data_IF_707126112383
#
_entry.id   IF_707126112383
#
_cell.length_a   1.000
_cell.length_b   1.000
_cell.length_c   1.000
_cell.angle_alpha   90.00
_cell.angle_beta   90.00
_cell.angle_gamma   90.00
#
_symmetry.space_group_name_H-M   'P 1'
#
loop_
_entity.id
_entity.type
_entity.pdbx_description
1 polymer ?
#
# COMPACT_ATOMS: atom_id res chain seq x y z
N UNK A 1 -0.26 23.32 17.94
CA UNK A 1 0.21 22.63 17.02
C UNK A 1 -0.31 23.48 15.75
N UNK A 2 0.11 24.22 14.85
CA UNK A 2 -0.76 24.65 13.56
C UNK A 2 -0.92 22.85 12.61
N UNK A 3 -2.07 22.45 12.56
CA UNK A 3 -2.58 21.44 11.63
C UNK A 3 -2.09 22.03 10.30
N UNK A 4 -0.93 21.77 9.31
CA UNK A 4 -0.24 22.16 8.75
C UNK A 4 -0.70 20.93 7.24
N UNK A 5 -0.74 19.86 7.56
CA UNK A 5 -1.25 19.08 6.47
C UNK A 5 -2.70 18.13 6.89
N UNK A 6 -3.23 18.08 5.84
CA UNK A 6 -4.21 17.06 5.61
C UNK A 6 -3.88 15.77 4.75
N UNK A 7 -4.30 14.52 5.09
CA UNK A 7 -3.97 13.47 4.40
C UNK A 7 -5.46 12.99 3.30
N UNK A 8 -5.19 13.27 2.25
CA UNK A 8 -5.98 11.93 0.92
C UNK A 8 -5.39 11.04 0.61
N UNK A 9 -6.18 9.72 0.58
CA UNK A 9 -5.76 8.35 0.25
C UNK A 9 -6.72 7.99 -0.68
N UNK A 10 -6.60 8.06 -1.92
CA UNK A 10 -6.97 7.66 -3.10
C UNK A 10 -6.58 6.20 -3.34
N UNK A 11 -7.45 5.08 -2.60
CA UNK A 11 -7.98 3.91 -2.73
C UNK A 11 -8.81 3.17 -4.01
N UNK A 12 -9.00 4.50 -5.74
CA UNK A 12 -9.91 3.67 -6.21
C UNK A 12 -9.54 3.20 -7.30
N UNK A 13 -7.85 3.58 -7.65
CA UNK A 13 -6.95 3.58 -8.80
C UNK A 13 -6.03 2.35 -8.91
N UNK A 14 -6.41 2.01 -7.58
CA UNK A 14 -5.49 0.65 -7.49
C UNK A 14 -6.86 -0.61 -8.10
N UNK A 15 -6.51 -1.04 -9.19
CA UNK A 15 -6.69 -2.84 -10.03
C UNK A 15 -6.76 -3.82 -9.04
N UNK A 16 -7.94 -4.22 -8.97
CA UNK A 16 -7.55 -5.46 -8.44
C UNK A 16 -7.20 -6.93 -8.64
N UNK A 17 -6.56 -7.21 -7.72
CA UNK A 17 -5.31 -9.19 -7.93
C UNK A 17 -6.85 -9.92 -8.02
N UNK A 18 -7.23 -10.08 -9.24
CA UNK A 18 -8.49 -10.92 -9.35
C UNK A 18 -8.26 -12.02 -8.95
N UNK A 19 -7.38 -13.20 -8.84
CA UNK A 19 -6.71 -14.43 -8.51
C UNK A 19 -6.65 -14.22 -7.09
N UNK A 20 -6.45 -13.17 -6.23
CA UNK A 20 -6.59 -13.28 -4.77
C UNK A 20 -7.96 -12.22 -4.01
N UNK A 21 -8.50 -11.68 -4.78
CA UNK A 21 -8.92 -10.66 -4.67
C UNK A 21 -10.33 -10.23 -4.76
N UNK A 22 -11.24 -11.55 -5.52
CA UNK A 22 -12.59 -10.85 -5.94
C UNK A 22 -13.43 -10.10 -5.17
N UNK A 23 -13.41 -10.15 -4.02
CA UNK A 23 -14.52 -9.54 -2.91
C UNK A 23 -13.52 -8.33 -1.97
N UNK A 24 -12.57 -7.58 -2.46
CA UNK A 24 -12.03 -6.48 -1.61
C UNK A 24 -10.83 -6.31 -2.42
N UNK A 25 -10.74 -4.65 -1.86
CA UNK A 25 -9.30 -3.52 -2.07
C UNK A 25 -8.78 -4.01 -1.89
N UNK A 26 -7.40 -4.04 -2.78
CA UNK A 26 -6.21 -4.31 -2.91
C UNK A 26 -5.64 -3.79 -1.94
N UNK A 27 -5.40 -2.28 -1.42
CA UNK A 27 -5.53 -1.54 -0.35
C UNK A 27 -5.49 -2.52 0.70
N UNK A 28 -6.37 -3.31 0.68
CA UNK A 28 -7.09 -4.18 2.27
C UNK A 28 -6.28 -5.55 2.04
N UNK A 29 -5.93 -6.14 1.07
CA UNK A 29 -4.62 -7.17 1.40
C UNK A 29 -4.27 -7.17 2.06
N UNK A 30 -3.71 -8.69 3.18
CA UNK A 30 -2.90 -8.41 4.50
C UNK A 30 -1.59 -8.73 3.54
N UNK A 31 -0.41 -8.15 4.44
CA UNK A 31 1.22 -8.24 3.66
C UNK A 31 1.58 -8.78 4.99
N UNK A 32 3.05 -9.44 5.04
CA UNK A 32 4.19 -9.63 6.16
C UNK A 32 3.16 -10.28 7.22
N UNK A 33 2.44 -10.90 7.35
CA UNK A 33 1.70 -11.67 8.31
C UNK A 33 0.49 -11.16 9.24
N UNK A 34 0.89 -9.58 8.94
CA UNK A 34 0.36 -8.90 10.45
C UNK A 34 -0.33 -7.97 9.47
N UNK A 35 0.34 -7.41 8.40
CA UNK A 35 -0.70 -5.70 8.17
C UNK A 35 -1.37 -5.79 6.88
N UNK A 36 -1.62 -4.90 6.78
CA UNK A 36 -2.45 -4.85 5.25
C UNK A 36 -1.43 -3.41 4.97
N UNK A 37 -1.81 -3.34 3.59
CA UNK A 37 -1.37 -2.16 2.90
C UNK A 37 -1.51 -1.21 2.85
N UNK A 38 -2.96 -0.77 3.16
CA UNK A 38 -3.25 0.51 3.72
C UNK A 38 -2.64 1.06 5.34
N UNK A 39 -2.09 -0.21 5.75
CA UNK A 39 -1.18 0.12 7.40
C UNK A 39 -0.25 0.76 7.12
N UNK A 40 0.35 0.56 6.17
CA UNK A 40 1.97 1.73 5.72
C UNK A 40 0.78 3.21 5.79
N UNK A 41 0.32 3.24 4.52
CA UNK A 41 0.61 4.87 4.17
C UNK A 41 -0.55 5.93 5.31
N UNK A 42 -1.46 4.88 6.31
CA UNK A 42 -1.74 5.75 7.19
C UNK A 42 -0.76 5.80 8.03
N UNK A 43 0.10 5.42 8.12
CA UNK A 43 1.38 5.23 9.51
C UNK A 43 2.19 6.50 9.20
N UNK A 44 2.46 6.32 7.87
CA UNK A 44 3.60 7.72 7.62
C UNK A 44 2.63 8.94 7.72
N UNK A 45 1.25 8.99 7.14
CA UNK A 45 0.64 10.25 7.62
C UNK A 45 0.65 10.57 9.13
N UNK A 46 -0.27 9.68 9.75
CA UNK A 46 0.18 10.18 11.40
C UNK A 46 1.42 10.31 11.88
N UNK A 47 2.59 9.73 11.53
CA UNK A 47 3.80 9.87 11.86
C UNK A 47 4.45 10.95 11.68
N UNK A 48 4.03 11.83 10.79
CA UNK A 48 4.09 13.54 10.36
C UNK A 48 3.27 14.24 10.44
N UNK A 49 1.95 13.59 11.73
CA UNK A 49 1.55 14.91 12.57
C UNK A 49 0.53 14.49 11.79
N UNK A 50 0.07 14.21 10.68
CA UNK A 50 -1.46 14.32 10.05
C UNK A 50 -2.15 14.22 10.95
N UNK A 51 -3.27 14.92 11.56
CA UNK A 51 -4.33 14.25 12.35
C UNK A 51 -5.60 14.19 11.95
N UNK A 52 -6.12 14.25 10.39
CA UNK A 52 -7.46 14.61 9.66
C UNK A 52 -7.01 13.60 8.23
N UNK A 53 -7.47 12.77 8.18
CA UNK A 53 -7.16 11.57 6.69
C UNK A 53 -8.50 11.50 6.05
N UNK A 54 -8.63 11.77 5.13
CA UNK A 54 -9.81 11.48 3.82
C UNK A 54 -9.58 9.89 3.22
N UNK A 55 -10.34 8.89 2.98
CA UNK A 55 -10.03 8.01 2.61
C UNK A 55 -11.47 7.65 1.25
N UNK A 56 -11.04 8.13 0.35
CA UNK A 56 -11.72 7.90 -0.94
C UNK A 56 -11.51 6.60 -1.15
N UNK A 57 -12.49 6.01 -0.73
CA UNK A 57 -13.11 4.38 -0.57
C UNK A 57 -13.82 3.86 -2.08
N UNK A 58 -13.19 2.89 -2.54
CA UNK A 58 -14.05 2.03 -3.53
C UNK A 58 -14.99 1.75 -3.17
N UNK A 59 -15.51 0.88 -4.80
CA UNK A 59 -17.29 0.27 -4.57
C UNK A 59 -17.21 -0.89 -3.30
N UNK A 60 -16.15 -1.87 -3.29
CA UNK A 60 -16.04 -2.46 -2.39
C UNK A 60 -15.59 -2.40 -1.27
N UNK A 61 -15.87 -1.82 -0.56
CA UNK A 61 -15.06 -1.23 1.00
C UNK A 61 -15.12 -1.59 2.37
N UNK A 62 -15.89 -2.92 2.57
CA UNK A 62 -16.34 -3.45 3.53
C UNK A 62 -15.44 -3.79 4.45
N UNK A 63 -14.29 -4.60 3.77
CA UNK A 63 -12.81 -4.87 4.59
C UNK A 63 -12.07 -4.20 5.02
N UNK A 64 -12.23 -2.93 4.35
CA UNK A 64 -11.46 -1.63 4.59
C UNK A 64 -12.19 -1.12 5.85
N UNK A 65 -13.58 -0.68 5.82
CA UNK A 65 -14.17 -0.33 7.31
C UNK A 65 -14.17 -1.23 8.12
N UNK A 66 -14.37 -2.63 7.84
CA UNK A 66 -14.00 -3.77 9.13
C UNK A 66 -12.62 -3.75 9.45
N UNK A 67 -11.20 -3.30 8.84
CA UNK A 67 -10.00 -3.06 9.38
C UNK A 67 -10.21 -1.80 10.19
N UNK A 68 -10.05 -0.81 9.66
CA UNK A 68 -9.51 0.65 9.87
C UNK A 68 -10.71 0.93 11.36
N UNK A 69 -12.00 0.59 11.26
CA UNK A 69 -13.11 1.18 11.83
C UNK A 69 -12.59 2.74 12.38
N UNK A 70 -12.79 3.13 13.18
CA UNK A 70 -12.88 4.66 13.86
C UNK A 70 -11.29 5.47 13.32
N UNK A 71 -10.37 4.13 13.11
CA UNK A 71 -8.80 4.79 12.57
C UNK A 71 -8.38 4.90 14.45
N UNK A 72 -8.71 4.05 15.43
CA UNK A 72 -8.37 4.26 16.78
C UNK A 72 -6.39 3.90 17.06
N UNK A 73 -6.57 2.66 16.16
CA UNK A 73 -4.86 2.60 16.22
C UNK A 73 -3.80 2.79 15.43
N UNK A 74 -4.43 4.28 15.02
CA UNK A 74 -3.74 5.22 14.36
C UNK A 74 -3.85 6.69 14.85
N UNK A 75 -4.26 6.51 15.98
CA UNK A 75 -4.39 7.77 16.95
C UNK A 75 -5.36 9.30 16.00
N UNK A 76 -6.39 8.12 14.86
CA UNK A 76 -7.17 9.05 14.42
C UNK A 76 -9.05 8.93 14.23
N UNK A 77 -8.84 8.68 15.93
CA UNK A 77 -10.68 8.34 16.83
C UNK A 77 -10.72 9.76 17.44
N UNK A 78 -10.72 11.18 16.44
CA UNK A 78 -10.84 12.32 17.04
C UNK A 78 -12.38 12.82 16.62
N UNK A 79 -13.09 13.80 17.88
CA UNK A 79 -13.99 14.47 17.41
C UNK A 79 -13.30 15.64 16.75
N UNK A 80 -14.06 16.14 15.46
CA UNK A 80 -14.04 17.30 14.47
C UNK A 80 -12.86 17.26 13.45
N UNK A 81 -11.71 16.61 14.06
CA UNK A 81 -10.72 15.09 13.50
C UNK A 81 -10.79 14.14 13.10
N UNK A 82 -9.53 13.52 12.91
CA UNK A 82 -9.68 11.99 12.68
C UNK A 82 -9.45 11.74 11.20
N UNK A 83 -10.22 10.55 10.80
CA UNK A 83 -11.02 9.84 9.72
C UNK A 83 -11.97 10.58 9.46
N UNK A 84 -12.15 10.61 7.68
CA UNK A 84 -13.12 10.45 7.25
C UNK A 84 -13.21 9.34 5.97
N UNK A 85 -14.48 8.52 6.45
CA UNK A 85 -14.36 7.89 5.01
C UNK A 85 -15.66 8.78 3.80
N UNK A 86 -14.87 8.62 2.52
CA UNK A 86 -15.40 9.24 1.74
C UNK A 86 -16.04 8.53 0.14
N UNK A 87 -17.83 7.94 0.55
CA UNK A 87 -17.93 6.87 -0.17
C UNK A 87 -18.32 7.38 -1.51
N UNK A 88 -18.20 6.68 -2.58
CA UNK A 88 -18.96 6.78 -3.83
C UNK A 88 -19.86 7.55 -3.79
N UNK A 89 -20.44 8.57 -4.48
CA UNK A 89 -21.68 9.15 -4.82
C UNK A 89 -22.54 7.95 -5.91
N UNK A 90 -23.29 7.65 -5.53
CA UNK A 90 -24.49 6.96 -7.08
C UNK A 90 -24.34 6.14 -7.42
N UNK A 91 -23.28 5.11 -7.25
CA UNK A 91 -23.01 3.86 -8.38
C UNK A 91 -22.03 3.86 -9.97
N UNK A 92 -21.78 5.27 -9.82
CA UNK A 92 -21.28 5.77 -10.96
C UNK A 92 -19.83 5.45 -11.21
N UNK A 93 -19.09 4.70 -11.67
CA UNK A 93 -17.58 4.53 -11.60
C UNK A 93 -17.17 6.03 -12.09
N UNK A 94 -16.17 6.57 -11.77
CA UNK A 94 -15.71 8.33 -11.66
C UNK A 94 -14.44 7.89 -12.93
N UNK A 95 -15.11 8.75 -14.14
CA UNK A 95 -14.31 8.59 -15.57
C UNK A 95 -12.70 8.91 -15.39
N UNK A 96 -11.96 8.84 -14.16
CA UNK A 96 -10.93 9.46 -13.75
C UNK A 96 -10.67 9.66 -12.30
N UNK A 97 -9.34 10.46 -11.50
CA UNK A 97 -9.15 11.06 -10.12
C UNK A 97 -10.02 12.06 -10.45
N UNK A 98 -9.58 13.12 -11.03
CA UNK A 98 -10.43 14.62 -10.85
C UNK A 98 -11.98 14.58 -10.70
N UNK A 99 -12.97 13.91 -11.39
CA UNK A 99 -13.83 13.79 -10.90
C UNK A 99 -14.20 13.37 -9.51
N UNK A 100 -13.61 12.32 -8.89
CA UNK A 100 -12.99 11.75 -7.55
C UNK A 100 -12.47 13.08 -6.49
N UNK A 101 -11.79 13.94 -7.00
CA UNK A 101 -11.60 14.73 -6.30
C UNK A 101 -12.51 15.94 -6.43
N UNK A 102 -13.17 15.98 -6.94
CA UNK A 102 -13.63 17.37 -7.20
C UNK A 102 -15.29 17.29 -6.38
N UNK A 103 -15.57 15.97 -6.63
CA UNK A 103 -16.53 15.70 -5.73
C UNK A 103 -16.78 15.67 -3.98
N UNK A 104 -15.32 15.69 -3.88
CA UNK A 104 -15.14 15.29 -2.05
C UNK A 104 -13.93 16.73 -2.01
N UNK A 105 -13.74 17.87 -2.65
CA UNK A 105 -13.58 18.85 -2.31
C UNK A 105 -13.86 19.99 -0.54
N UNK A 106 -14.82 19.64 -0.63
CA UNK A 106 -15.73 19.72 0.55
C UNK A 106 -14.47 19.19 1.91
N UNK A 107 -14.42 18.24 1.39
CA UNK A 107 -13.17 17.48 2.72
C UNK A 107 -12.19 18.72 3.24
N UNK A 108 -11.09 18.43 1.81
CA UNK A 108 -10.18 19.16 1.77
C UNK A 108 -9.80 21.08 2.36
N UNK A 109 -11.87 21.78 1.71
CA UNK A 109 -11.68 23.15 2.27
C UNK A 109 -12.30 22.90 4.01
N UNK A 110 -12.73 22.19 4.18
CA UNK A 110 -13.32 22.09 5.82
C UNK A 110 -11.65 22.08 6.57
N UNK A 111 -10.89 21.21 5.86
CA UNK A 111 -9.75 20.24 6.67
C UNK A 111 -8.69 21.98 7.07
N UNK A 112 -8.98 23.39 6.58
CA UNK A 112 -8.04 23.89 6.97
C UNK A 112 -6.46 23.76 6.81
N UNK A 113 -5.71 23.33 6.57
CA UNK A 113 -4.67 23.22 6.18
C UNK A 113 -3.90 23.81 5.11
N UNK A 114 -2.98 23.84 5.45
CA UNK A 114 -2.07 24.36 3.75
C UNK A 114 -2.12 23.68 2.82
N UNK A 115 -1.05 22.53 3.46
CA UNK A 115 -0.98 21.68 2.91
C UNK A 115 -1.72 20.28 2.77
N UNK A 116 -2.04 19.50 1.56
CA UNK A 116 -2.60 18.37 1.51
C UNK A 116 -1.50 17.26 0.94
N UNK A 117 -1.45 15.93 1.63
CA UNK A 117 -1.03 15.35 1.12
C UNK A 117 -1.68 13.95 0.19
N UNK A 118 -1.54 13.69 -0.89
CA UNK A 118 -2.47 12.77 -1.45
C UNK A 118 -1.20 11.41 -1.91
N UNK A 119 -2.15 10.39 -2.01
CA UNK A 119 -1.31 9.33 -1.49
C UNK A 119 -2.20 8.15 -2.38
N UNK A 120 -1.23 7.02 -3.03
CA UNK A 120 -2.39 5.67 -3.06
C UNK A 120 -2.42 4.65 -1.45
N UNK A 121 -3.01 3.84 -1.51
CA UNK A 121 -3.28 2.86 -0.33
C UNK A 121 -2.57 1.65 -0.47
N UNK A 122 -2.02 1.52 -2.05
CA UNK A 122 -1.18 0.19 -2.39
C UNK A 122 0.27 0.30 -2.08
N UNK A 123 0.72 1.08 -1.78
CA UNK A 123 2.43 1.37 -1.47
C UNK A 123 2.95 0.94 -0.35
N UNK A 124 3.64 -0.15 -0.30
CA UNK A 124 4.82 -0.44 0.94
C UNK A 124 5.78 0.27 0.73
N UNK A 125 5.92 1.24 1.82
CA UNK A 125 6.72 2.50 2.14
C UNK A 125 6.77 2.81 3.24
N UNK A 126 8.34 2.89 4.26
CA UNK A 126 8.30 3.85 5.45
C UNK A 126 9.02 5.08 5.25
N UNK A 127 8.31 5.95 4.69
CA UNK A 127 8.97 7.65 4.52
C UNK A 127 8.70 8.16 5.72
N UNK A 128 9.32 9.34 5.74
CA UNK A 128 8.79 10.94 6.57
C UNK A 128 8.77 11.78 5.72
N UNK A 129 7.58 11.95 5.91
CA UNK A 129 6.67 13.10 5.33
C UNK A 129 6.99 14.70 5.91
N UNK A 130 7.35 14.85 6.77
CA UNK A 130 8.08 16.25 7.62
C UNK A 130 9.04 16.51 6.80
N UNK A 131 9.86 15.18 6.20
CA UNK A 131 11.43 16.02 5.75
C UNK A 131 10.86 15.90 4.22
N UNK A 132 9.66 15.59 3.45
CA UNK A 132 9.46 16.21 2.09
C UNK A 132 8.41 17.37 2.25
N UNK A 133 7.84 17.80 3.14
CA UNK A 133 7.28 18.87 3.90
C UNK A 133 8.26 19.98 3.59
N UNK A 134 9.55 19.77 4.70
CA UNK A 134 10.44 20.78 4.77
C UNK A 134 11.20 21.50 3.49
N UNK A 135 11.38 20.05 2.72
CA UNK A 135 11.98 19.74 1.25
C UNK A 135 11.16 20.91 0.41
N UNK A 136 9.77 20.52 0.23
CA UNK A 136 8.52 21.33 -0.34
C UNK A 136 8.63 23.12 -0.02
N UNK A 137 8.92 23.42 1.37
CA UNK A 137 9.11 24.79 1.48
C UNK A 137 10.33 25.23 1.50
N UNK A 138 11.43 24.70 1.81
CA UNK A 138 12.79 25.16 1.41
C UNK A 138 12.55 25.57 -0.46
N UNK A 139 12.48 25.06 -1.02
CA UNK A 139 12.46 25.13 -2.43
C UNK A 139 10.52 26.29 -3.08
N UNK A 140 10.09 26.51 -1.95
CA UNK A 140 8.75 27.39 -2.15
C UNK A 140 8.20 26.37 -3.57
N UNK A 141 7.99 25.41 -2.87
CA UNK A 141 7.17 24.64 -3.94
C UNK A 141 5.70 24.99 -4.20
N UNK A 142 4.92 24.46 -5.29
CA UNK A 142 3.46 24.64 -5.11
C UNK A 142 3.12 22.58 -5.30
N UNK A 143 4.06 22.01 -5.86
CA UNK A 143 3.96 20.79 -5.68
C UNK A 143 5.10 19.93 -5.53
N UNK A 144 5.18 18.74 -4.65
CA UNK A 144 6.30 17.86 -4.69
C UNK A 144 5.81 16.44 -5.14
N UNK A 145 6.89 16.01 -5.77
CA UNK A 145 5.96 14.10 -5.81
C UNK A 145 7.39 14.18 -5.70
N UNK A 146 6.91 12.83 -5.18
CA UNK A 146 7.81 11.89 -4.11
C UNK A 146 8.48 10.76 -5.65
N UNK A 147 9.43 10.67 -5.28
CA UNK A 147 10.11 9.42 -6.54
C UNK A 147 11.16 8.86 -5.77
N UNK A 148 11.80 7.56 -6.86
CA UNK A 148 12.60 7.11 -6.32
C UNK A 148 13.57 6.25 -7.80
N UNK A 149 15.08 6.39 -7.80
CA UNK A 149 15.44 5.68 -8.20
C UNK A 149 14.98 4.35 -9.11
N UNK A 150 14.87 4.06 -10.05
CA UNK A 150 14.79 2.70 -10.72
C UNK A 150 16.11 1.82 -10.54
N UNK A 151 16.51 0.75 -9.84
CA UNK A 151 17.63 0.11 -9.64
C UNK A 151 18.05 -0.61 -11.03
N UNK A 152 17.20 -1.02 -11.47
CA UNK A 152 17.28 -2.10 -12.34
C UNK A 152 15.98 -1.63 -13.56
N UNK A 153 16.18 -1.93 -14.88
CA UNK A 153 15.18 -2.02 -15.51
C UNK A 153 14.08 -2.70 -15.55
N UNK A 154 13.02 -2.29 -15.97
CA UNK A 154 11.81 -3.26 -15.37
C UNK A 154 10.29 -3.42 -16.39
N UNK A 155 9.47 -4.25 -16.81
CA UNK A 155 8.42 -3.72 -17.67
C UNK A 155 7.86 -3.49 -16.88
N UNK A 156 7.63 -2.62 -16.60
CA UNK A 156 6.21 -1.70 -15.93
C UNK A 156 6.31 -0.79 -15.86
N UNK A 157 4.70 -0.22 -16.30
CA UNK A 157 4.09 1.23 -16.98
C UNK A 157 4.21 1.71 -15.65
N UNK A 158 4.50 3.22 -15.60
CA UNK A 158 4.61 4.01 -14.42
C UNK A 158 4.92 5.85 -14.84
N UNK A 159 4.86 6.51 -14.05
CA UNK A 159 4.75 8.07 -14.43
C UNK A 159 6.95 8.54 -13.46
N UNK A 160 7.48 9.08 -15.04
CA UNK A 160 9.35 9.29 -14.88
C UNK A 160 8.87 10.83 -14.42
N UNK A 161 10.11 11.27 -13.91
CA UNK A 161 10.48 12.34 -13.32
C UNK A 161 12.07 12.77 -14.39
N UNK A 162 11.88 13.94 -15.24
CA UNK A 162 12.92 14.27 -15.56
C UNK A 162 12.77 15.80 -14.90
N UNK A 163 14.02 15.68 -14.43
CA UNK A 163 14.47 16.94 -13.15
C UNK A 163 15.76 17.49 -13.39
N UNK A 164 15.57 19.11 -13.50
CA UNK A 164 17.19 19.93 -13.51
C UNK A 164 17.95 19.76 -12.08
N UNK A 165 19.17 20.52 -12.28
CA UNK A 165 20.20 20.42 -11.32
C UNK A 165 19.50 21.16 -9.95
N UNK A 166 18.45 21.74 -9.87
CA UNK A 166 17.70 22.08 -8.62
C UNK A 166 16.62 21.28 -8.51
N UNK A 167 16.47 20.44 -8.89
CA UNK A 167 15.37 19.12 -8.44
C UNK A 167 14.14 19.69 -9.09
N UNK A 168 13.74 20.50 -9.89
CA UNK A 168 13.01 21.14 -10.60
C UNK A 168 12.30 19.98 -11.43
N UNK A 169 10.82 19.71 -11.78
CA UNK A 169 10.10 18.71 -12.46
C UNK A 169 10.16 19.68 -13.74
N UNK A 170 10.71 18.94 -15.07
CA UNK A 170 11.03 19.61 -16.16
C UNK A 170 9.42 18.88 -17.12
N UNK A 171 9.79 17.52 -17.29
CA UNK A 171 8.65 16.40 -17.73
C UNK A 171 8.33 15.37 -16.86
N UNK A 172 7.08 14.96 -17.01
CA UNK A 172 6.24 13.91 -16.40
C UNK A 172 6.46 13.34 -17.72
N UNK A 173 6.85 12.01 -18.14
CA UNK A 173 6.31 11.06 -18.47
C UNK A 173 5.71 9.66 -18.55
N UNK A 174 5.02 9.14 -19.29
CA UNK A 174 4.66 7.68 -18.49
C UNK A 174 5.00 6.32 -19.69
N UNK A 175 6.52 6.21 -19.55
CA UNK A 175 7.04 4.84 -20.67
C UNK A 175 6.11 3.63 -20.30
N UNK A 176 6.03 2.82 -21.18
CA UNK A 176 5.86 1.34 -20.74
C UNK A 176 6.53 0.20 -20.30
N UNK A 177 8.19 0.96 -19.80
CA UNK A 177 9.20 0.51 -19.49
C UNK A 177 10.01 1.16 -18.80
N UNK A 178 10.30 0.90 -17.55
CA UNK A 178 10.90 1.71 -16.38
C UNK A 178 12.74 1.11 -17.15
N UNK A 179 13.60 2.34 -17.35
CA UNK A 179 15.18 2.06 -17.07
C UNK A 179 15.68 2.06 -16.04
N UNK A 180 16.83 1.28 -15.60
CA UNK A 180 17.71 1.92 -14.75
C UNK A 180 17.70 3.38 -14.48
N UNK A 181 17.65 3.84 -13.62
CA UNK A 181 18.31 5.35 -13.25
C UNK A 181 17.01 6.08 -13.33
N UNK A 182 16.14 5.78 -14.21
CA UNK A 182 14.87 6.64 -14.22
C UNK A 182 13.99 7.04 -13.16
N UNK A 183 13.63 8.42 -12.83
CA UNK A 183 13.51 8.96 -11.56
C UNK A 183 11.76 8.32 -11.36
N UNK A 184 11.30 7.32 -10.95
CA UNK A 184 10.11 6.79 -10.82
C UNK A 184 9.26 7.38 -9.54
N UNK A 185 7.51 7.75 -10.59
CA UNK A 185 7.48 8.55 -9.19
C UNK A 185 6.41 7.44 -8.29
N UNK A 186 6.69 7.73 -6.85
CA UNK A 186 5.50 7.00 -5.97
C UNK A 186 4.57 6.75 -5.88
N UNK A 187 3.39 8.03 -6.62
CA UNK A 187 1.94 7.99 -6.23
C UNK A 187 1.95 8.70 -5.02
N UNK A 188 2.84 9.08 -4.27
CA UNK A 188 2.77 10.24 -3.34
C UNK A 188 2.88 11.78 -3.65
N UNK A 189 2.00 12.86 -3.31
CA UNK A 189 1.88 14.48 -3.88
C UNK A 189 1.60 15.05 -2.59
N UNK A 190 2.92 16.10 -2.44
CA UNK A 190 2.54 17.06 -1.54
C UNK A 190 2.24 18.55 -1.91
N UNK A 191 1.23 18.91 -2.05
CA UNK A 191 0.49 19.99 -2.91
C UNK A 191 -0.18 20.94 -2.37
N UNK A 192 0.05 22.28 -2.24
CA UNK A 192 -0.56 23.51 -1.43
C UNK A 192 -2.17 23.26 -2.14
N UNK A 193 -3.26 23.17 -0.60
CA UNK A 193 -4.44 23.05 -0.43
C UNK A 193 -5.21 24.31 -1.75
N UNK A 194 -4.77 25.46 -1.89
CA UNK A 194 -5.31 26.37 -2.05
C UNK A 194 -5.12 26.22 -4.24
N UNK A 195 -3.78 25.51 -4.26
CA UNK A 195 -3.21 25.06 -5.60
C UNK A 195 -4.25 24.03 -5.99
N UNK A 196 -4.30 22.97 -5.26
CA UNK A 196 -5.23 21.69 -5.33
C UNK A 196 -6.65 22.10 -5.80
N UNK A 197 -7.27 22.91 -5.05
CA UNK A 197 -8.85 23.16 -5.31
C UNK A 197 -8.90 23.54 -6.47
N UNK A 198 -8.18 24.95 -6.50
CA UNK A 198 -8.48 25.99 -8.22
C UNK A 198 -7.99 24.96 -9.15
N UNK A 199 -6.84 23.89 -9.25
CA UNK A 199 -6.63 22.86 -10.05
C UNK A 199 -7.76 21.98 -10.93
N UNK A 200 -8.12 21.21 -9.60
CA UNK A 200 -9.52 20.62 -9.85
C UNK A 200 -10.55 20.50 -10.30
N UNK A 201 -11.02 21.91 -9.62
CA UNK A 201 -12.52 23.11 -10.32
C UNK A 201 -12.17 23.08 -11.91
N UNK A 202 -11.02 23.70 -12.20
CA UNK A 202 -10.71 24.36 -13.34
C UNK A 202 -10.98 23.11 -14.26
N UNK A 203 -9.79 21.96 -13.95
CA UNK A 203 -10.16 20.43 -14.78
C UNK A 203 -11.27 20.53 -14.80
N UNK A 204 -12.51 19.93 -14.28
CA UNK A 204 -13.54 19.35 -14.42
C UNK A 204 -14.28 19.96 -14.88
N UNK A 205 -14.13 21.25 -14.73
CA UNK A 205 -15.10 22.55 -15.86
C UNK A 205 -14.68 22.21 -17.31
N UNK A 206 -12.83 21.73 -17.53
CA UNK A 206 -12.63 21.75 -18.53
C UNK A 206 -12.89 20.15 -19.62
N UNK A 207 -13.20 19.30 -18.50
CA UNK A 207 -13.43 17.79 -18.91
C UNK A 207 -12.59 16.85 -18.61
N UNK A 208 -11.34 17.56 -18.32
CA UNK A 208 -10.54 16.26 -18.04
C UNK A 208 -10.75 15.42 -16.72
N UNK A 209 -9.69 14.18 -17.00
CA UNK A 209 -9.88 13.27 -16.01
C UNK A 209 -9.06 12.92 -15.52
N UNK A 210 -7.61 12.56 -15.57
CA UNK A 210 -5.99 12.39 -14.62
C UNK A 210 -5.16 13.38 -14.14
N UNK A 211 -5.53 13.97 -12.70
CA UNK A 211 -4.50 14.67 -12.33
C UNK A 211 -3.06 14.77 -13.06
N UNK A 212 -2.48 13.88 -12.44
CA UNK A 212 -1.05 13.87 -13.26
C UNK A 212 -1.04 14.27 -14.74
N UNK A 213 -1.68 13.56 -16.06
CA UNK A 213 -1.68 13.35 -16.56
C UNK A 213 -1.90 14.57 -17.64
N UNK A 214 -2.99 15.15 -17.42
CA UNK A 214 -3.87 16.54 -17.55
C UNK A 214 -3.65 17.35 -16.95
N UNK A 215 -3.41 17.14 -15.67
CA UNK A 215 -3.10 18.71 -14.98
C UNK A 215 -1.82 19.26 -14.58
N UNK A 216 -0.99 18.23 -14.06
CA UNK A 216 0.59 18.59 -13.68
C UNK A 216 0.90 18.35 -15.10
N UNK A 217 1.08 17.19 -15.91
CA UNK A 217 1.86 17.28 -17.17
C UNK A 217 1.99 18.22 -17.80
N UNK A 218 0.46 19.35 -18.12
CA UNK A 218 0.54 20.41 -18.42
C UNK A 218 0.57 21.79 -17.87
N UNK A 219 0.68 21.60 -16.96
CA UNK A 219 1.12 22.87 -16.23
C UNK A 219 2.19 22.98 -15.39
N UNK A 220 3.13 22.01 -15.90
CA UNK A 220 4.47 22.42 -15.34
C UNK A 220 5.70 24.06 -15.47
N UNK A 221 5.34 24.47 -16.37
CA UNK A 221 5.88 25.66 -17.07
C UNK A 221 5.08 27.11 -15.60
N UNK A 222 3.81 26.44 -15.39
CA UNK A 222 2.98 27.65 -14.13
C UNK A 222 2.83 26.85 -12.74
N UNK A 223 3.14 25.83 -12.99
CA UNK A 223 3.74 25.75 -11.33
C UNK A 223 5.15 25.36 -10.77
N UNK A 224 5.29 25.64 -9.60
CA UNK A 224 6.91 25.30 -9.17
C UNK A 224 6.57 23.48 -9.09
N UNK A 225 6.80 23.05 -9.49
CA UNK A 225 6.92 21.85 -9.42
C UNK A 225 8.25 20.88 -9.10
N UNK A 226 8.57 20.21 -8.17
CA UNK A 226 9.64 19.49 -7.72
C UNK A 226 9.95 18.30 -7.52
N UNK A 227 10.71 17.53 -7.74
CA UNK A 227 10.77 16.22 -7.11
C UNK A 227 11.69 15.51 -5.48
N UNK A 228 11.12 15.41 -4.77
CA UNK A 228 12.17 14.83 -3.72
C UNK A 228 12.35 13.10 -3.76
N UNK A 229 13.29 12.77 -3.54
CA UNK A 229 14.08 11.67 -3.60
C UNK A 229 13.96 10.43 -2.40
N UNK A 230 13.15 9.64 -2.51
CA UNK A 230 13.39 9.40 -1.59
C UNK A 230 14.34 8.04 -1.93
N UNK A 231 15.26 7.37 -1.10
CA UNK A 231 16.20 6.37 -0.73
C UNK A 231 15.91 5.21 -0.39
N UNK A 232 15.01 4.93 0.56
CA UNK A 232 14.50 3.11 0.79
C UNK A 232 13.45 3.03 -0.03
N UNK A 233 13.35 1.48 0.94
CA UNK A 233 12.30 0.48 0.12
C UNK A 233 11.27 1.16 -0.32
N UNK A 234 10.90 1.02 -1.04
CA UNK A 234 9.29 1.44 -1.81
C UNK A 234 8.82 0.48 -2.99
N UNK A 235 8.18 0.06 -3.08
CA UNK A 235 7.21 -1.25 -3.78
C UNK A 235 5.96 -0.80 -3.68
N UNK A 236 4.87 -0.71 -5.20
CA UNK A 236 4.00 -0.36 -5.26
C UNK A 236 3.24 -1.92 -5.39
N UNK A 237 2.08 -2.58 -4.86
CA UNK A 237 1.41 -3.91 -5.03
C UNK A 237 0.34 -3.50 -6.48
N UNK A 238 0.59 -3.95 -7.32
CA UNK A 238 -0.56 -4.00 -8.38
C UNK A 238 -0.82 -5.08 -9.22
N UNK A 239 -0.05 -5.62 -9.31
CA UNK A 239 -0.52 -7.15 -9.75
C UNK A 239 0.40 -8.43 -8.47
N UNK A 240 -0.27 -10.07 -8.85
CA UNK A 240 0.15 -11.06 -8.34
C UNK A 240 1.44 -11.02 -7.69
N UNK A 241 2.25 -10.91 -8.89
CA UNK A 241 3.35 -10.51 -8.82
C UNK A 241 4.34 -9.90 -7.98
N UNK A 242 3.59 -8.71 -7.90
CA UNK A 242 4.76 -7.33 -6.92
C UNK A 242 4.09 -7.77 -5.83
N UNK A 243 2.47 -8.43 -5.34
CA UNK A 243 2.38 -8.44 -4.08
C UNK A 243 3.03 -9.81 -3.59
N UNK A 244 3.53 -11.19 -4.35
CA UNK A 244 4.49 -11.87 -4.18
C UNK A 244 5.65 -11.66 -3.29
N UNK A 245 6.04 -10.76 -4.52
CA UNK A 245 7.69 -10.53 -4.31
C UNK A 245 7.90 -9.18 -2.80
N UNK A 246 6.81 -8.36 -2.91
CA UNK A 246 6.96 -7.37 -1.79
C UNK A 246 6.53 -8.28 -0.30
N UNK A 247 6.30 -9.43 -0.55
CA UNK A 247 5.73 -10.50 0.54
C UNK A 247 7.34 -11.23 0.66
N UNK A 248 7.90 -11.75 -0.18
CA UNK A 248 9.03 -12.62 -0.13
C UNK A 248 10.23 -11.41 0.37
N UNK A 249 10.38 -9.86 -0.09
CA UNK A 249 11.10 -9.36 0.39
C UNK A 249 11.34 -8.82 2.00
N UNK A 250 10.01 -8.82 2.89
CA UNK A 250 9.87 -8.84 3.98
C UNK A 250 10.83 -10.10 4.90
N UNK A 251 11.38 -11.07 3.82
CA UNK A 251 12.04 -12.25 4.78
C UNK A 251 13.41 -11.80 5.04
N UNK A 252 13.55 -10.83 3.90
CA UNK A 252 14.94 -10.39 4.00
C UNK A 252 15.30 -9.63 5.62
N UNK A 253 16.17 -9.35 6.50
CA UNK A 253 16.35 -9.20 7.71
C UNK A 253 16.50 -7.27 7.43
N UNK A 254 16.82 -7.10 6.25
CA UNK A 254 17.39 -5.75 5.99
C UNK A 254 16.13 -4.93 6.01
N UNK A 255 15.50 -5.55 4.62
CA UNK A 255 14.20 -5.14 4.20
C UNK A 255 12.96 -4.70 5.45
N UNK A 256 12.80 -6.22 6.34
CA UNK A 256 12.27 -6.02 7.70
C UNK A 256 12.61 -4.91 8.75
N UNK A 257 13.50 -4.84 8.88
CA UNK A 257 14.48 -3.93 9.94
C UNK A 257 13.86 -2.61 9.39
N UNK A 258 14.20 -2.15 7.67
CA UNK A 258 13.65 -0.73 7.45
C UNK A 258 12.28 -0.16 7.27
N UNK A 259 11.66 -1.36 6.82
CA UNK A 259 10.62 -1.21 6.69
C UNK A 259 9.53 -1.08 8.00
N UNK A 260 9.60 -1.87 9.13
CA UNK A 260 8.90 -2.57 10.17
C UNK A 260 9.30 -2.30 11.62
N UNK A 261 10.68 -2.23 11.60
CA UNK A 261 11.61 -1.81 13.13
C UNK A 261 12.54 -0.97 12.77
N UNK A 262 11.97 0.52 12.50
CA UNK A 262 12.80 1.31 12.01
C UNK A 262 12.62 2.86 13.39
N UNK A 263 13.14 3.42 13.78
CA UNK A 263 12.62 4.27 14.64
C UNK A 263 11.20 4.64 15.30
N UNK A 264 11.26 4.23 17.07
CA UNK A 264 9.98 4.59 17.03
C UNK A 264 8.86 5.71 17.05
N UNK A 265 8.97 6.83 16.20
CA UNK A 265 8.55 7.64 15.68
C UNK A 265 8.08 7.10 13.95
N UNK A 266 8.66 6.38 13.71
CA UNK A 266 8.27 6.13 12.09
C UNK A 266 7.67 4.19 12.31
N UNK A 267 7.01 4.19 13.28
CA UNK A 267 6.71 2.90 13.47
C UNK A 267 5.33 2.33 12.58
N UNK A 268 4.92 1.30 11.80
CA UNK A 268 3.69 1.08 10.95
C UNK A 268 2.28 0.57 12.17
N UNK A 269 1.73 1.24 12.06
CA UNK A 269 0.26 0.64 13.06
C UNK A 269 -0.38 -0.40 12.38
N UNK A 270 -1.18 -0.90 12.95
CA UNK A 270 -2.20 -2.06 12.58
C UNK A 270 -3.72 -2.17 13.24
N UNK A 271 -4.61 -2.89 12.93
CA UNK A 271 -5.07 -3.49 13.77
C UNK A 271 -4.76 -4.68 14.92
N UNK A 272 -5.38 -4.04 16.40
CA UNK A 272 -4.52 -5.13 17.06
C UNK A 272 -5.66 -6.36 17.18
N UNK A 273 -5.53 -7.48 17.09
CA UNK A 273 -6.17 -8.73 17.32
C UNK A 273 -5.02 -9.66 18.48
N UNK A 274 -5.69 -10.01 19.36
CA UNK A 274 -5.30 -10.96 20.30
C UNK A 274 -5.57 -12.40 20.13
N UNK A 275 -4.46 -12.78 20.11
CA UNK A 275 -4.73 -14.29 19.62
C UNK A 275 -3.32 -14.87 20.84
N UNK A 276 -3.25 -16.47 20.80
CA UNK A 276 -2.14 -16.93 21.72
C UNK A 276 -0.99 -16.87 20.83
N UNK A 277 0.60 -17.22 20.84
CA UNK A 277 2.05 -16.90 20.45
C UNK A 277 1.61 -18.21 19.46
N UNK A 278 2.05 -18.09 18.26
CA UNK A 278 2.09 -19.29 17.39
C UNK A 278 3.12 -20.58 18.33
N UNK A 279 3.19 -21.54 17.96
CA UNK A 279 2.90 -23.20 18.60
C UNK A 279 3.73 -23.72 17.58
N UNK A 280 5.14 -24.04 18.03
CA UNK A 280 5.72 -25.27 17.16
C UNK A 280 5.64 -26.35 17.98
N UNK A 281 5.53 -27.61 17.46
CA UNK A 281 5.07 -28.96 17.82
C UNK A 281 6.67 -29.43 17.83
N UNK A 282 7.44 -30.86 18.28
CA UNK A 282 8.34 -31.45 18.26
C UNK A 282 9.36 -31.50 17.53
N UNK A 283 8.58 -31.92 15.92
CA UNK A 283 8.90 -32.48 15.12
C UNK A 283 9.35 -31.01 13.90
N UNK A 284 8.41 -30.08 14.59
CA UNK A 284 8.36 -28.79 13.50
C UNK A 284 9.71 -28.45 13.25
N UNK A 285 10.04 -28.06 11.59
CA UNK A 285 11.14 -27.20 11.52
C UNK A 285 10.78 -25.89 10.58
N UNK A 286 11.56 -24.74 11.13
CA UNK A 286 11.27 -22.93 10.80
C UNK A 286 12.50 -22.44 10.14
N UNK A 287 12.72 -22.44 8.83
CA UNK A 287 13.70 -21.38 8.86
C UNK A 287 12.97 -20.19 7.52
N UNK A 288 13.72 -19.58 7.89
CA UNK A 288 13.58 -17.86 7.25
C UNK A 288 12.01 -17.78 7.42
N UNK A 289 10.96 -17.79 8.25
CA UNK A 289 9.40 -17.69 8.17
C UNK A 289 8.84 -16.20 8.93
N UNK A 290 7.94 -15.82 8.83
CA UNK A 290 7.23 -15.03 9.22
C UNK A 290 6.17 -15.42 9.79
N UNK A 291 5.87 -16.18 11.24
CA UNK A 291 5.14 -16.49 11.55
C UNK A 291 4.05 -15.57 12.64
N UNK A 292 2.43 -16.06 12.34
CA UNK A 292 1.89 -14.73 13.12
C UNK A 292 1.03 -15.44 14.39
N UNK A 293 0.79 -15.08 15.44
CA UNK A 293 -0.12 -15.36 16.44
C UNK A 293 -0.99 -16.85 16.00
N UNK A 294 -1.13 -17.35 16.57
CA UNK A 294 -2.10 -18.55 16.74
C UNK A 294 -2.01 -19.43 16.13
N UNK A 295 -0.60 -19.61 15.05
CA UNK A 295 -0.38 -20.74 14.18
C UNK A 295 0.39 -21.95 15.18
N UNK A 296 -0.54 -23.21 14.61
CA UNK A 296 0.02 -24.42 14.91
C UNK A 296 1.23 -24.89 13.98
N UNK A 297 2.46 -25.51 14.01
CA UNK A 297 2.85 -25.72 12.82
C UNK A 297 3.83 -27.01 13.74
N UNK A 298 3.14 -28.33 13.00
CA UNK A 298 4.03 -29.59 12.80
C UNK A 298 4.95 -30.14 11.56
N UNK A 299 4.77 -29.47 10.73
CA UNK A 299 5.55 -29.63 9.48
C UNK A 299 6.76 -29.14 9.53
N UNK A 300 7.18 -29.24 8.24
CA UNK A 300 8.29 -28.50 7.76
C UNK A 300 7.90 -27.09 6.91
N UNK A 301 8.59 -25.90 7.61
CA UNK A 301 8.27 -24.78 6.84
C UNK A 301 9.66 -23.64 6.32
N UNK A 302 9.45 -23.11 5.87
CA UNK A 302 10.53 -22.30 4.87
C UNK A 302 10.28 -21.42 4.32
N UNK A 303 11.34 -20.53 4.03
CA UNK A 303 10.86 -19.23 3.03
C UNK A 303 9.15 -18.70 2.80
N UNK A 304 9.13 -18.49 4.34
CA UNK A 304 7.61 -18.39 3.72
C UNK A 304 6.50 -17.69 4.61
N UNK A 305 5.60 -17.12 4.35
CA UNK A 305 4.42 -16.40 5.46
C UNK A 305 3.17 -16.69 5.76
N UNK A 306 3.16 -16.70 7.49
CA UNK A 306 2.22 -17.48 7.81
C UNK A 306 1.39 -16.60 8.26
N UNK A 307 -0.30 -16.27 8.07
CA UNK A 307 -0.98 -15.03 8.69
C UNK A 307 -1.58 -15.88 10.09
N UNK A 308 -2.49 -15.04 10.49
CA UNK A 308 -2.76 -15.63 11.92
C UNK A 308 -3.88 -16.95 11.85
N UNK A 309 -3.49 -17.83 13.16
CA UNK A 309 -4.23 -19.06 13.28
C UNK A 309 -4.13 -19.95 12.05
N UNK A 310 -3.03 -20.01 11.34
CA UNK A 310 -2.88 -21.11 9.92
C UNK A 310 -1.92 -22.40 11.06
N UNK A 311 -2.61 -23.38 10.59
CA UNK A 311 -2.30 -24.74 11.07
C UNK A 311 -1.64 -25.76 9.67
N UNK A 312 -0.44 -26.43 10.37
CA UNK A 312 0.50 -27.06 9.09
C UNK A 312 0.50 -28.49 9.98
N UNK A 313 0.51 -29.07 9.04
CA UNK A 313 0.08 -30.46 9.82
C UNK A 313 1.22 -31.26 9.69
N UNK A 314 1.11 -32.48 10.41
CA UNK A 314 2.80 -33.43 10.18
C UNK A 314 3.13 -33.68 8.91
N UNK A 315 4.64 -34.13 9.27
CA UNK A 315 5.05 -33.86 7.66
C UNK A 315 5.22 -32.79 6.34
N UNK A 316 3.99 -32.49 6.40
CA UNK A 316 3.57 -31.14 5.67
C UNK A 316 4.84 -30.27 5.77
N UNK A 317 5.23 -29.92 4.07
CA UNK A 317 6.08 -28.97 3.77
C UNK A 317 5.90 -27.74 3.00
N UNK A 318 6.21 -26.45 3.21
CA UNK A 318 5.86 -25.59 2.87
C UNK A 318 6.55 -24.69 2.26
N UNK A 319 7.13 -24.47 1.41
CA UNK A 319 8.17 -23.51 0.80
C UNK A 319 7.70 -22.45 -0.04
N UNK A 320 8.50 -21.30 0.08
CA UNK A 320 8.47 -20.27 -0.60
C UNK A 320 6.67 -19.08 -0.91
N UNK A 321 5.87 -19.43 -0.02
CA UNK A 321 4.44 -19.19 0.12
C UNK A 321 4.02 -18.64 1.22
N UNK A 322 3.08 -17.64 0.66
CA UNK A 322 1.87 -17.05 1.89
C UNK A 322 0.80 -17.62 1.92
N UNK A 323 0.39 -17.75 3.10
CA UNK A 323 -0.31 -18.48 3.58
C UNK A 323 -1.87 -17.28 4.74
N UNK A 324 -3.01 -17.41 4.12
CA UNK A 324 -3.65 -16.58 4.72
C UNK A 324 -4.25 -16.72 5.89
N UNK A 325 -5.02 -16.35 7.02
CA UNK A 325 -5.58 -16.52 8.08
C UNK A 325 -6.09 -17.42 8.22
N UNK A 326 -6.17 -18.25 8.93
CA UNK A 326 -7.33 -19.58 9.25
C UNK A 326 -7.18 -20.60 8.17
N UNK A 327 -6.23 -20.57 7.39
CA UNK A 327 -5.66 -22.18 6.76
C UNK A 327 -4.78 -23.17 7.05
N UNK A 328 -5.77 -24.51 6.32
CA UNK A 328 -5.33 -25.53 7.39
C UNK A 328 -5.02 -26.25 6.21
N UNK A 329 -3.53 -27.11 6.07
CA UNK A 329 -2.49 -27.09 5.70
C UNK A 329 -2.49 -29.13 5.86
N UNK A 330 -3.23 -30.00 5.61
CA UNK A 330 -3.32 -31.20 5.87
C UNK A 330 -1.98 -32.36 6.07
N UNK A 331 -1.87 -33.32 6.79
CA UNK A 331 -0.50 -34.04 6.83
C UNK A 331 0.07 -34.45 5.54
N UNK A 332 1.47 -34.23 4.96
CA UNK A 332 1.80 -34.79 4.36
C UNK A 332 1.65 -33.83 2.99
N UNK A 333 1.20 -32.41 3.20
CA UNK A 333 0.99 -31.71 2.09
C UNK A 333 2.04 -31.10 1.51
N UNK A 334 2.30 -30.61 0.92
CA UNK A 334 3.84 -30.25 -0.12
C UNK A 334 2.92 -28.97 -1.17
N UNK A 335 3.21 -28.08 -0.44
CA UNK A 335 3.24 -26.57 -0.99
C UNK A 335 4.84 -25.90 -1.70
N UNK A 336 4.78 -25.01 -2.69
CA UNK A 336 5.84 -24.13 -3.39
C UNK A 336 5.57 -23.30 -4.22
N UNK A 337 5.87 -22.14 -4.00
CA UNK A 337 5.20 -20.79 -4.33
C UNK A 337 3.77 -20.77 -4.36
N UNK A 338 2.88 -21.03 -3.35
CA UNK A 338 1.19 -20.84 -3.39
C UNK A 338 1.56 -19.75 -2.53
N UNK A 339 -0.48 -18.89 -2.98
CA UNK A 339 -0.55 -18.16 -2.31
C UNK A 339 -1.86 -18.66 -2.00
N UNK A 340 -2.55 -18.85 -0.90
CA UNK A 340 -3.52 -19.44 0.01
C UNK A 340 -4.35 -18.03 0.58
N UNK A 341 -5.23 -18.24 0.11
CA UNK A 341 -6.46 -17.12 1.06
C UNK A 341 -6.70 -17.82 1.84
N UNK A 342 -7.81 -16.51 2.41
CA UNK A 342 -8.19 -16.98 3.95
C UNK A 342 -9.32 -17.90 4.08
N UNK A 343 -8.98 -18.99 5.09
CA UNK A 343 -9.94 -19.95 5.39
C UNK A 343 -9.73 -20.94 4.36
N UNK A 344 -8.69 -21.07 3.47
CA UNK A 344 -8.53 -22.52 2.79
C UNK A 344 -8.36 -23.68 3.38
N UNK A 345 -9.00 -24.44 2.84
CA UNK A 345 -8.26 -26.16 3.19
C UNK A 345 -7.76 -26.92 2.29
N UNK A 346 -6.48 -27.28 2.62
CA UNK A 346 -5.24 -28.09 1.84
C UNK A 346 -5.54 -29.67 2.57
N UNK A 347 -6.52 -30.67 1.65
CA UNK A 347 -5.97 -32.16 1.76
C UNK A 347 -4.77 -32.30 2.13
N UNK A 348 -4.85 -33.81 3.09
CA UNK A 348 -3.63 -34.65 3.55
C UNK A 348 -3.06 -34.90 1.62
N UNK A 349 -1.91 -35.20 1.70
CA UNK A 349 -1.23 -35.43 0.87
C UNK A 349 -0.99 -34.69 -0.64
N UNK A 350 -1.55 -33.70 -0.51
CA UNK A 350 -1.64 -32.79 -1.50
C UNK A 350 -0.51 -32.22 -1.84
N UNK A 351 -0.70 -31.86 -3.42
CA UNK A 351 0.53 -31.40 -4.03
C UNK A 351 0.49 -30.29 -4.98
N UNK A 352 0.85 -28.97 -4.50
CA UNK A 352 0.50 -27.79 -5.39
C UNK A 352 2.06 -26.80 -5.21
N UNK A 353 2.03 -26.49 -6.60
CA UNK A 353 3.41 -25.41 -6.97
C UNK A 353 3.18 -24.33 -8.00
N UNK A 354 3.57 -23.36 -7.87
CA UNK A 354 3.74 -22.30 -8.81
C UNK A 354 5.16 -22.25 -9.08
N UNK A 355 5.63 -20.93 -9.77
CA UNK A 355 6.68 -20.11 -9.39
C UNK A 355 7.13 -19.30 -9.30
N UNK A 356 8.23 -18.66 -9.20
CA UNK A 356 8.37 -16.68 -8.72
C UNK A 356 7.69 -15.88 -9.29
N UNK A 357 7.80 -16.09 -10.67
CA UNK A 357 7.08 -14.97 -11.08
C UNK A 357 5.55 -15.50 -11.55
N UNK A 358 5.21 -16.66 -11.38
CA UNK A 358 3.51 -17.38 -11.59
C UNK A 358 3.18 -18.25 -10.53
N UNK A 359 2.95 -17.41 -9.43
CA UNK A 359 2.72 -18.00 -7.85
C UNK A 359 1.22 -18.67 -8.32
N UNK A 360 1.29 -20.31 -7.48
CA UNK A 360 -0.43 -20.72 -7.72
C UNK A 360 -1.21 -20.39 -6.51
N UNK A 361 -2.33 -19.23 -6.78
CA UNK A 361 -3.17 -18.43 -6.13
C UNK A 361 -4.40 -19.43 -5.99
N UNK A 362 -4.71 -19.84 -4.59
CA UNK A 362 -5.86 -20.63 -4.07
C UNK A 362 -6.77 -19.47 -3.30
N UNK A 363 -7.95 -19.46 -4.35
CA UNK A 363 -8.95 -18.62 -3.88
C UNK A 363 -9.72 -18.77 -1.97
N UNK A 364 -10.25 -17.54 -1.52
CA UNK A 364 -10.97 -17.88 -0.41
C UNK A 364 -11.59 -19.00 0.04
N UNK A 365 -11.90 -19.92 1.00
CA UNK A 365 -12.96 -20.94 1.11
C UNK A 365 -13.01 -22.04 0.46
N UNK A 366 -11.42 -21.87 -0.72
CA UNK A 366 -11.07 -23.24 -1.33
C UNK A 366 -10.67 -24.17 -0.53
N UNK A 367 -11.37 -25.51 -1.16
CA UNK A 367 -11.12 -26.84 -0.54
C UNK A 367 -10.07 -27.92 -1.28
N UNK A 368 -9.28 -28.27 -1.07
CA UNK A 368 -8.02 -28.80 -2.23
C UNK A 368 -7.38 -29.80 -1.84
#
# INVERSE_FOLDING_TARGET
>A
MTREMIGLINMRNAQPLKEINDARPVTSIPIGGKYRLIDFTLSNMVNAGITTVGLLLPHQSRSILDHIRSGREWGLAHKGDGLFYLPEENGKESEGDIDTYYKNLTFVRRGKSKYLLLSSGNMVINIDYEEALHFHRKHNADVTLIYQKVPKAVEQEGYTLTLNEKDRVLELNKPATLAEGDNKFLGCILIDCEIFQDSIEKSYAEGYHHFIGDVLARNLKRLRVFGYEFKGYAKRVHDVESYFQVNMDLLDPRTWRELLNPNPQHRIYTKINDEAPAKYMEEAKANNCLVANGCIIEGTVENSIFFRRVKVGKNAVVKNSIIMQYTEIGDDARLDHVICDKNTVIQPEATLSGTEEKPLCIGKKAVL
#
